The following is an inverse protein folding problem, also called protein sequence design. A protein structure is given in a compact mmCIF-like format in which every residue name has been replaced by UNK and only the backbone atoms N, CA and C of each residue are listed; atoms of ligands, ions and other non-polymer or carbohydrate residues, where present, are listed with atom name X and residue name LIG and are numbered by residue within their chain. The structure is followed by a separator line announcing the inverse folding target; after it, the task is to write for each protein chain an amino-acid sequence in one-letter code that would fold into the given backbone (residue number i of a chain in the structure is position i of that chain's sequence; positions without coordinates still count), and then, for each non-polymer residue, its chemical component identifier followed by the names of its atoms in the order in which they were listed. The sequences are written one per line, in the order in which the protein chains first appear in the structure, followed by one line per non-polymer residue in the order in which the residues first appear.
data_IF_379374665611
#
_entry.id   IF_379374665611
#
_cell.length_a   1.000
_cell.length_b   1.000
_cell.length_c   1.000
_cell.angle_alpha   90.00
_cell.angle_beta   90.00
_cell.angle_gamma   90.00
#
_symmetry.space_group_name_H-M   'P 1'
#
loop_
_entity.id
_entity.type
_entity.pdbx_description
1 polymer ?
#
# COMPACT_ATOMS: atom_id res chain seq x y z
N UNK A 1 1.09 -12.82 2.58
CA UNK A 1 2.28 -12.58 3.27
C UNK A 1 3.57 -12.13 2.73
N UNK A 2 4.04 -11.14 3.16
CA UNK A 2 5.56 -9.78 2.43
C UNK A 2 6.56 -10.51 2.97
N UNK A 3 7.74 -11.39 2.43
CA UNK A 3 9.05 -11.44 2.28
C UNK A 3 9.80 -10.39 2.18
N UNK A 4 10.78 -9.80 2.50
CA UNK A 4 11.89 -8.83 2.13
C UNK A 4 12.83 -9.79 2.65
N UNK A 5 14.28 -9.61 1.85
CA UNK A 5 15.26 -10.47 2.03
C UNK A 5 16.64 -9.28 1.38
N UNK A 6 17.10 -8.82 2.52
CA UNK A 6 18.34 -7.94 1.92
C UNK A 6 18.38 -7.07 1.15
N UNK A 7 17.21 -6.25 0.69
CA UNK A 7 16.36 -5.53 -0.10
C UNK A 7 17.02 -4.00 -0.42
N UNK A 8 17.98 -3.59 -1.29
CA UNK A 8 18.45 -2.42 -1.16
C UNK A 8 18.22 -1.69 -2.45
N UNK A 9 17.65 -0.35 -2.36
CA UNK A 9 18.10 0.65 -3.37
C UNK A 9 18.52 2.03 -4.13
N UNK A 10 19.23 1.64 -4.97
CA UNK A 10 20.24 3.05 -4.97
C UNK A 10 19.90 3.64 -6.47
N UNK A 11 19.90 5.10 -6.77
CA UNK A 11 19.57 5.71 -7.97
C UNK A 11 21.13 6.10 -8.47
N UNK A 12 21.12 6.24 -9.72
CA UNK A 12 22.78 6.64 -10.16
C UNK A 12 22.63 7.88 -10.63
N UNK A 13 22.82 9.20 -10.30
CA UNK A 13 23.20 10.77 -10.86
C UNK A 13 24.60 10.93 -10.95
N UNK A 14 24.09 10.78 -12.35
CA UNK A 14 25.81 11.48 -13.12
C UNK A 14 26.64 10.47 -12.54
N UNK A 15 27.62 10.65 -11.62
CA UNK A 15 28.54 9.76 -11.59
C UNK A 15 28.54 9.14 -9.81
N UNK A 16 27.36 9.64 -9.01
CA UNK A 16 27.41 9.70 -7.90
C UNK A 16 26.23 8.66 -7.87
N UNK A 17 26.56 7.50 -7.17
CA UNK A 17 25.29 6.13 -6.82
C UNK A 17 24.73 7.24 -4.96
N UNK A 18 23.43 7.43 -5.27
CA UNK A 18 22.56 7.51 -3.91
C UNK A 18 21.87 6.28 -3.42
N UNK A 19 22.21 5.86 -2.07
CA UNK A 19 21.68 4.45 -1.54
C UNK A 19 20.20 5.57 -0.98
N UNK A 20 19.12 4.81 -1.26
CA UNK A 20 17.82 5.16 -0.50
C UNK A 20 17.41 3.81 0.76
N UNK A 21 17.52 2.58 -0.30
CA UNK A 21 17.45 1.41 1.17
C UNK A 21 19.22 0.67 1.04
N UNK A 22 19.26 0.58 2.28
CA UNK A 22 20.83 -0.10 2.21
C UNK A 22 20.62 -1.34 3.24
N UNK A 23 19.58 -2.32 2.53
CA UNK A 23 19.81 -3.69 3.35
C UNK A 23 18.40 -3.81 4.39
N UNK A 24 17.41 -3.94 3.61
CA UNK A 24 16.19 -4.23 4.28
C UNK A 24 15.51 -5.75 4.14
N UNK A 25 15.38 -6.93 5.96
CA UNK A 25 14.74 -7.61 5.60
C UNK A 25 13.79 -7.78 6.83
N UNK A 26 12.70 -8.20 6.43
CA UNK A 26 11.03 -8.24 7.18
C UNK A 26 10.44 -8.93 6.75
N UNK A 27 9.83 -9.99 7.34
CA UNK A 27 8.24 -10.53 7.19
C UNK A 27 7.15 -10.03 7.59
N UNK A 28 5.99 -9.99 6.49
CA UNK A 28 4.74 -8.87 7.72
C UNK A 28 4.26 -10.79 7.35
N UNK A 29 3.07 -11.03 7.90
CA UNK A 29 2.19 -12.15 7.93
C UNK A 29 1.15 -11.53 7.60
N UNK A 30 0.07 -12.35 6.95
CA UNK A 30 -1.10 -12.19 6.23
C UNK A 30 -1.82 -11.83 7.83
N UNK A 31 -2.97 -10.44 6.99
CA UNK A 31 -3.96 -9.93 8.16
C UNK A 31 -3.32 -8.89 9.07
N UNK A 32 -1.77 -8.98 8.67
CA UNK A 32 -1.03 -8.00 10.23
C UNK A 32 -1.42 -6.65 9.66
N UNK A 33 -1.62 -5.30 10.34
CA UNK A 33 -1.58 -4.13 10.33
C UNK A 33 0.26 -3.69 10.81
N UNK A 34 0.67 -3.45 10.08
CA UNK A 34 2.28 -2.97 10.32
C UNK A 34 2.11 -1.03 9.60
N UNK A 35 2.21 -0.24 11.01
CA UNK A 35 3.09 1.08 10.49
C UNK A 35 4.46 1.45 10.31
N UNK A 36 4.76 1.72 9.24
CA UNK A 36 6.77 2.37 9.05
C UNK A 36 6.24 3.56 9.12
N UNK A 37 7.04 4.18 10.00
CA UNK A 37 7.29 5.33 10.47
C UNK A 37 9.23 5.81 10.23
N UNK A 38 9.31 6.87 10.06
CA UNK A 38 10.49 7.42 10.05
C UNK A 38 10.32 9.43 9.75
N UNK A 39 12.01 9.71 9.58
CA UNK A 39 11.72 11.41 9.39
C UNK A 39 11.56 11.35 7.17
N UNK A 40 11.10 12.79 7.24
CA UNK A 40 10.87 12.51 5.68
C UNK A 40 12.45 12.27 5.02
N UNK A 41 12.45 11.44 3.90
CA UNK A 41 13.85 11.15 3.20
C UNK A 41 13.97 9.73 3.76
N UNK A 42 13.81 8.99 4.82
CA UNK A 42 14.54 8.12 5.36
C UNK A 42 14.30 6.26 4.66
N UNK A 43 13.25 6.69 3.52
CA UNK A 43 12.76 5.85 2.38
C UNK A 43 11.97 4.45 2.47
N UNK A 44 10.56 5.40 3.29
CA UNK A 44 9.66 4.50 3.72
C UNK A 44 8.67 5.06 2.41
N UNK A 45 8.56 5.42 1.54
CA UNK A 45 7.61 5.68 0.51
C UNK A 45 8.33 4.98 -0.66
N UNK A 46 9.46 4.88 -0.93
CA UNK A 46 10.90 3.66 -1.54
C UNK A 46 10.19 2.46 -0.97
N UNK A 47 10.48 1.94 0.18
CA UNK A 47 10.24 0.75 0.77
C UNK A 47 8.81 0.48 0.16
N UNK A 48 7.71 1.13 0.44
CA UNK A 48 6.34 0.86 0.06
C UNK A 48 6.23 0.76 -1.54
N UNK A 49 6.70 1.24 -2.26
CA UNK A 49 6.80 1.36 -3.60
C UNK A 49 7.47 0.10 -4.04
N UNK A 50 8.73 -0.72 -3.23
CA UNK A 50 9.19 -1.92 -3.69
C UNK A 50 8.05 -2.69 -3.53
N UNK A 51 7.43 -3.24 -1.87
CA UNK A 51 6.35 -3.77 -1.71
C UNK A 51 5.44 -4.26 -2.75
N UNK A 52 4.90 -3.17 -3.21
CA UNK A 52 4.05 -2.64 -4.30
C UNK A 52 4.46 -3.18 -5.27
N UNK A 53 5.36 -3.80 -5.73
CA UNK A 53 5.94 -3.94 -7.04
C UNK A 53 5.86 -2.47 -7.95
N UNK A 54 5.76 -1.71 -7.40
CA UNK A 54 5.97 -0.07 -8.73
C UNK A 54 6.97 0.33 -8.83
N UNK A 55 8.38 -0.35 -7.87
CA UNK A 55 9.34 -0.81 -8.30
C UNK A 55 10.84 -1.49 -7.86
N UNK A 56 11.66 -1.87 -8.25
CA UNK A 56 12.12 -3.04 -8.09
C UNK A 56 13.16 -2.88 -7.74
N UNK A 57 13.68 -3.49 -6.54
CA UNK A 57 15.21 -2.91 -5.67
C UNK A 57 15.89 -3.33 -6.70
N UNK A 58 17.07 -2.38 -6.20
CA UNK A 58 18.70 -2.56 -6.85
C UNK A 58 19.27 -3.99 -6.66
N UNK A 59 19.05 -4.51 -5.48
CA UNK A 59 19.16 -5.92 -5.36
C UNK A 59 18.77 -6.58 -3.75
N UNK A 60 18.58 -7.75 -3.95
CA UNK A 60 17.89 -8.69 -2.61
C UNK A 60 16.34 -8.82 -3.18
N UNK A 61 15.86 -9.38 -2.85
CA UNK A 61 14.41 -10.11 -2.61
C UNK A 61 13.65 -9.50 -2.04
N UNK A 62 12.14 -9.85 -2.85
CA UNK A 62 11.04 -9.42 -2.43
C UNK A 62 9.84 -10.71 -3.00
N UNK A 63 8.92 -11.34 -2.21
CA UNK A 63 8.21 -11.93 -1.99
C UNK A 63 6.94 -12.08 -1.37
N UNK A 64 5.53 -12.36 -2.53
CA UNK A 64 4.20 -12.26 -2.20
C UNK A 64 3.32 -13.48 -1.71
N UNK A 65 3.09 -13.61 -1.23
CA UNK A 65 2.56 -15.18 -1.17
C UNK A 65 3.14 -16.22 -1.48
N UNK A 66 4.59 -16.08 -1.05
CA UNK A 66 5.54 -17.21 -1.73
C UNK A 66 5.86 -17.03 -3.28
N UNK A 67 5.08 -15.93 -3.86
CA UNK A 67 5.74 -15.84 -4.79
C UNK A 67 6.92 -14.57 -5.42
N UNK A 68 7.79 -14.64 -5.78
CA UNK A 68 9.00 -13.67 -5.93
C UNK A 68 8.63 -12.91 -7.11
N UNK A 69 8.50 -11.62 -6.83
CA UNK A 69 8.44 -10.12 -7.55
C UNK A 69 9.11 -9.44 -7.79
N UNK A 70 10.10 -9.73 -7.09
CA UNK A 70 11.37 -8.72 -8.02
C UNK A 70 12.51 -8.79 -9.05
N UNK A 71 11.81 -9.75 -9.94
CA UNK A 71 12.44 -10.22 -11.01
C UNK A 71 11.44 -10.67 -11.88
N UNK A 72 10.25 -10.33 -11.85
CA UNK A 72 9.18 -10.26 -12.67
C UNK A 72 9.14 -9.34 -14.00
N UNK A 73 8.58 -9.54 -14.88
CA UNK A 73 8.44 -8.76 -16.38
C UNK A 73 7.08 -7.61 -15.62
N UNK A 74 7.28 -6.78 -15.91
CA UNK A 74 6.27 -5.39 -16.08
C UNK A 74 4.86 -5.93 -16.23
N UNK A 75 4.79 -6.61 -17.20
CA UNK A 75 3.24 -7.04 -17.04
C UNK A 75 2.80 -8.18 -16.34
N UNK A 76 3.71 -8.73 -15.87
CA UNK A 76 3.30 -10.04 -14.83
C UNK A 76 3.55 -9.08 -13.16
N UNK A 77 4.16 -8.14 -13.33
CA UNK A 77 4.07 -7.10 -11.86
C UNK A 77 2.53 -6.42 -11.97
N UNK A 78 2.41 -5.92 -13.00
CA UNK A 78 1.08 -5.00 -13.50
C UNK A 78 -0.16 -6.24 -12.90
N UNK A 79 -0.19 -7.36 -13.35
CA UNK A 79 -1.20 -8.60 -12.76
C UNK A 79 -1.23 -8.59 -11.42
N UNK A 80 0.14 -9.29 -10.90
CA UNK A 80 -0.12 -8.99 -9.27
C UNK A 80 -0.26 -7.74 -8.64
N UNK A 81 -0.33 -6.65 -8.97
CA UNK A 81 -1.14 -5.67 -8.46
C UNK A 81 -2.40 -5.41 -8.30
N UNK A 82 -2.95 -5.71 -9.73
CA UNK A 82 -4.38 -5.79 -10.24
C UNK A 82 -4.98 -6.44 -9.19
N UNK A 83 -4.55 -7.44 -9.18
CA UNK A 83 -5.24 -8.89 -8.68
C UNK A 83 -4.84 -8.55 -6.14
N UNK A 84 -3.77 -8.10 -6.12
CA UNK A 84 -3.08 -8.26 -4.82
C UNK A 84 -3.27 -7.36 -3.99
N UNK A 85 -3.07 -6.01 -4.70
CA UNK A 85 -2.53 -4.82 -4.14
C UNK A 85 -3.42 -3.57 -4.04
N UNK A 86 -4.40 -3.75 -3.21
CA UNK A 86 -4.94 -1.95 -3.36
C UNK A 86 -4.01 -0.69 -2.71
N UNK A 87 -3.81 0.13 -3.47
CA UNK A 87 -2.96 1.45 -3.12
C UNK A 87 -3.94 2.85 -2.94
N UNK A 88 -3.27 3.26 -1.59
CA UNK A 88 -3.75 4.61 -1.14
C UNK A 88 -2.74 5.49 -1.36
N UNK A 89 -2.67 6.49 -1.95
CA UNK A 89 -1.70 7.77 -2.07
C UNK A 89 -2.01 8.38 -1.15
N UNK A 90 -0.78 9.42 -0.63
CA UNK A 90 -0.91 10.94 -0.39
C UNK A 90 -1.79 12.10 -1.43
N UNK A 91 -1.89 11.70 -2.36
CA UNK A 91 -2.39 12.67 -3.66
C UNK A 91 -3.15 11.93 -4.19
N UNK A 92 -4.02 11.23 -3.80
CA UNK A 92 -5.11 10.49 -4.12
C UNK A 92 -5.10 9.87 -5.45
N UNK A 93 -4.54 10.73 -6.23
CA UNK A 93 -3.59 10.23 -7.84
C UNK A 93 -5.43 9.36 -8.49
N UNK A 94 -6.29 10.08 -8.55
CA UNK A 94 -7.47 10.10 -8.87
C UNK A 94 -7.41 10.45 -10.73
N UNK A 95 -8.00 9.47 -11.58
CA UNK A 95 -7.57 9.96 -12.86
C UNK A 95 -9.05 11.13 -13.22
N UNK A 96 -8.45 12.78 -13.36
CA UNK A 96 -9.28 13.67 -14.01
C UNK A 96 -10.25 13.61 -14.72
N UNK A 97 -10.61 13.21 -15.69
CA UNK A 97 -11.30 12.60 -16.55
C UNK A 97 -12.59 11.72 -16.22
N UNK A 98 -12.34 10.97 -15.12
CA UNK A 98 -13.41 9.66 -14.76
C UNK A 98 -14.16 10.43 -13.62
N UNK A 99 -15.08 10.15 -13.77
CA UNK A 99 -16.19 10.23 -12.28
C UNK A 99 -15.90 9.56 -11.19
N UNK A 100 -16.22 9.83 -9.99
CA UNK A 100 -15.77 9.29 -8.71
C UNK A 100 -15.91 7.26 -8.93
N UNK A 101 -17.19 7.13 -9.26
CA UNK A 101 -17.72 5.94 -10.03
C UNK A 101 -16.61 4.92 -11.07
N UNK A 102 -16.41 6.04 -12.08
CA UNK A 102 -15.47 5.03 -13.03
C UNK A 102 -13.91 5.30 -12.42
N UNK A 103 -13.38 5.74 -11.44
CA UNK A 103 -12.06 6.09 -10.80
C UNK A 103 -12.48 4.76 -9.96
N UNK A 104 -13.29 4.48 -8.91
CA UNK A 104 -13.57 3.05 -8.44
C UNK A 104 -13.47 1.92 -8.71
N UNK A 105 -14.39 1.79 -10.07
CA UNK A 105 -14.71 0.74 -11.41
C UNK A 105 -13.31 0.13 -11.82
N UNK A 106 -12.46 1.55 -12.50
CA UNK A 106 -11.63 0.84 -13.22
C UNK A 106 -10.50 -0.11 -12.79
N UNK A 107 -9.94 -0.27 -11.58
CA UNK A 107 -9.52 -2.03 -11.14
C UNK A 107 -9.76 -2.83 -11.57
N UNK A 108 -10.85 -2.78 -11.48
CA UNK A 108 -11.90 -3.93 -11.33
C UNK A 108 -12.44 -4.48 -13.14
N UNK A 109 -12.41 -3.74 -13.24
CA UNK A 109 -12.76 -3.77 -14.79
C UNK A 109 -11.28 -4.25 -15.70
N UNK A 110 -10.00 -3.77 -14.86
CA UNK A 110 -8.75 -4.16 -16.02
C UNK A 110 -8.32 -5.57 -15.07
N UNK A 111 -8.94 -6.13 -14.40
CA UNK A 111 -8.56 -7.40 -13.41
C UNK A 111 -9.23 -8.20 -13.28
N UNK A 112 -10.50 -7.78 -13.25
CA UNK A 112 -11.54 -9.49 -12.85
C UNK A 112 -12.83 -9.07 -14.32
N UNK A 113 -13.21 -10.08 -14.44
CA UNK A 113 -14.06 -10.85 -15.38
C UNK A 113 -15.75 -9.82 -15.22
N UNK A 114 -16.62 -9.64 -15.59
CA UNK A 114 -17.86 -9.25 -15.03
C UNK A 114 -18.15 -7.92 -14.67
N UNK A 115 -19.10 -7.28 -14.56
CA UNK A 115 -19.34 -6.22 -14.18
C UNK A 115 -19.16 -5.65 -12.49
N UNK A 116 -18.57 -4.93 -11.83
CA UNK A 116 -17.89 -4.42 -10.58
C UNK A 116 -18.78 -3.40 -10.15
N UNK A 117 -19.80 -3.04 -11.01
CA UNK A 117 -20.93 -1.60 -10.67
C UNK A 117 -21.48 -1.88 -9.33
N UNK A 118 -21.93 -2.88 -9.14
CA UNK A 118 -22.63 -2.77 -7.67
C UNK A 118 -21.51 -2.95 -7.05
N UNK A 119 -20.71 -3.64 -6.78
CA UNK A 119 -19.66 -3.22 -5.78
C UNK A 119 -19.05 -1.96 -5.60
N UNK A 120 -18.39 -1.20 -6.80
CA UNK A 120 -17.89 0.29 -6.66
C UNK A 120 -19.39 1.15 -6.03
N UNK A 121 -20.50 1.07 -6.35
CA UNK A 121 -21.54 1.48 -5.78
C UNK A 121 -21.64 1.69 -4.28
N UNK A 122 -21.30 0.09 -3.84
CA UNK A 122 -21.45 -0.39 -2.15
C UNK A 122 -20.52 0.52 -1.36
N UNK A 123 -19.17 0.24 -2.28
CA UNK A 123 -17.73 1.06 -1.66
C UNK A 123 -17.93 2.45 -1.52
N UNK A 124 -18.86 3.17 -2.25
CA UNK A 124 -18.87 4.53 -2.55
C UNK A 124 -20.13 5.10 -1.33
N UNK A 125 -20.76 4.24 -1.15
CA UNK A 125 -22.02 4.34 -0.55
C UNK A 125 -21.32 4.30 1.47
N UNK A 126 -20.35 3.03 1.45
CA UNK A 126 -19.96 2.98 2.79
C UNK A 126 -18.93 4.02 3.35
N UNK A 127 -18.49 4.83 2.28
CA UNK A 127 -17.59 6.00 2.25
C UNK A 127 -17.87 7.02 2.67
N UNK A 128 -19.59 7.03 1.97
CA UNK A 128 -20.50 8.38 2.13
C UNK A 128 -20.18 9.59 1.32
N UNK A 129 -20.29 8.59 -0.03
CA UNK A 129 -20.43 9.19 -1.43
C UNK A 129 -21.24 8.87 -2.27
N UNK A 130 -22.35 8.19 -1.59
CA UNK A 130 -23.51 7.73 -2.93
C UNK A 130 -23.90 8.57 -3.66
N UNK A 131 -24.49 10.43 -3.29
CA UNK A 131 -24.59 11.30 -3.81
C UNK A 131 -23.40 12.08 -4.89
N UNK A 132 -22.47 11.47 -4.77
CA UNK A 132 -21.24 12.07 -5.19
C UNK A 132 -20.67 11.31 -6.45
N UNK A 133 -21.44 9.79 -7.11
CA UNK A 133 -20.68 9.16 -7.96
C UNK A 133 -20.48 9.39 -8.96
N UNK A 134 -21.26 10.68 -9.32
CA UNK A 134 -21.07 10.98 -11.15
C UNK A 134 -20.05 12.29 -10.64
N UNK A 135 -19.53 12.91 -10.12
CA UNK A 135 -18.94 13.47 -9.71
C UNK A 135 -17.44 13.55 -10.00
N UNK A 136 -16.93 14.61 -11.11
CA UNK A 136 -15.33 14.70 -11.18
C UNK A 136 -14.44 14.88 -10.08
N UNK A 137 -13.26 14.50 -9.72
CA UNK A 137 -12.33 15.04 -8.98
C UNK A 137 -12.10 16.50 -8.09
N UNK A 138 -12.59 17.21 -9.72
CA UNK A 138 -12.61 19.07 -9.65
C UNK A 138 -13.56 19.31 -8.65
N UNK A 139 -14.34 18.48 -8.84
CA UNK A 139 -15.74 18.48 -7.87
C UNK A 139 -15.97 18.41 -6.52
N UNK A 140 -15.12 17.37 -6.01
CA UNK A 140 -14.72 16.74 -4.54
C UNK A 140 -13.36 17.89 -3.97
N UNK A 141 -14.08 17.69 -2.83
CA UNK A 141 -12.86 18.09 -1.34
C UNK A 141 -12.20 16.87 -1.54
N UNK A 142 -11.00 17.61 -0.89
CA UNK A 142 -9.66 16.53 -0.54
C UNK A 142 -10.32 15.59 0.14
N UNK A 143 -11.22 15.37 1.41
CA UNK A 143 -11.31 14.68 1.66
C UNK A 143 -12.21 13.41 1.10
N UNK A 144 -13.24 14.10 0.45
CA UNK A 144 -14.02 12.95 -1.14
C UNK A 144 -13.19 12.88 -1.89
N UNK A 145 -11.91 13.06 -2.51
CA UNK A 145 -11.33 12.43 -2.77
C UNK A 145 -10.02 11.31 -2.12
N UNK A 146 -9.99 11.25 -1.44
CA UNK A 146 -9.33 10.68 -0.06
C UNK A 146 -10.36 9.25 -0.05
N UNK A 147 -11.80 9.37 -0.05
CA UNK A 147 -12.45 8.30 0.74
C UNK A 147 -13.12 7.64 -0.94
N UNK A 148 -12.77 8.41 -2.30
CA UNK A 148 -12.91 7.66 -3.62
C UNK A 148 -11.52 7.17 -3.83
N UNK A 149 -10.63 7.28 -3.67
CA UNK A 149 -8.96 6.60 -3.58
C UNK A 149 -9.33 4.98 -2.69
N UNK A 150 -9.59 5.34 -1.62
CA UNK A 150 -10.08 4.42 -0.81
C UNK A 150 -10.95 3.36 -1.13
N UNK A 151 -11.75 3.87 -1.77
CA UNK A 151 -13.33 3.12 -2.44
C UNK A 151 -12.52 1.74 -3.27
N UNK A 152 -11.40 3.27 -4.34
CA UNK A 152 -10.58 2.33 -5.22
C UNK A 152 -10.19 1.14 -4.78
N UNK A 153 -9.21 1.38 -3.98
CA UNK A 153 -8.26 0.23 -3.48
C UNK A 153 -9.15 -0.81 -2.98
N UNK A 154 -10.15 -0.55 -2.55
CA UNK A 154 -10.61 -2.00 -2.18
C UNK A 154 -11.82 -2.68 -3.56
N UNK A 155 -12.10 -1.94 -4.51
CA UNK A 155 -12.98 -2.46 -4.94
C UNK A 155 -12.58 -4.10 -5.83
N UNK A 156 -11.31 -4.39 -5.62
CA UNK A 156 -10.86 -5.90 -6.16
C UNK A 156 -10.97 -6.82 -5.02
N UNK A 157 -11.46 -6.44 -3.71
CA UNK A 157 -11.01 -7.31 -2.14
C UNK A 157 -9.67 -7.73 -2.47
N UNK A 158 -8.43 -6.71 -2.63
CA UNK A 158 -7.27 -7.52 -2.10
C UNK A 158 -7.08 -7.67 -1.08
N UNK A 159 -6.01 -9.18 -0.99
CA UNK A 159 -5.51 -9.10 0.37
C UNK A 159 -4.47 -8.51 1.08
N UNK A 160 -4.18 -7.83 0.25
CA UNK A 160 -3.21 -6.29 0.96
C UNK A 160 -3.18 -5.50 0.54
N UNK A 161 -3.51 -4.45 1.64
CA UNK A 161 -3.31 -2.86 1.28
C UNK A 161 -2.30 -2.11 1.72
N UNK A 162 -1.83 -1.17 1.02
CA UNK A 162 -0.65 -0.24 1.00
C UNK A 162 -1.07 1.33 0.93
N UNK A 163 -0.70 1.88 2.13
CA UNK A 163 -0.82 3.55 2.14
C UNK A 163 0.32 4.53 2.61
N UNK A 164 0.43 5.08 1.71
CA UNK A 164 1.64 6.47 1.90
C UNK A 164 0.61 7.09 2.35
N UNK A 165 0.84 7.99 3.77
CA UNK A 165 0.42 8.70 4.32
C UNK A 165 -1.30 9.46 4.30
N UNK A 166 -2.16 8.56 4.23
CA UNK A 166 -3.59 8.15 3.65
C UNK A 166 -4.57 9.34 4.69
N UNK A 167 -3.54 9.93 5.38
CA UNK A 167 -4.53 11.08 6.41
C UNK A 167 -3.81 12.35 6.22
N UNK A 168 -2.65 12.44 5.77
CA UNK A 168 -1.69 14.00 5.86
C UNK A 168 -2.46 15.01 5.22
N UNK A 169 -3.27 15.04 4.45
CA UNK A 169 -3.53 16.36 3.42
C UNK A 169 -5.04 16.10 3.66
N UNK A 170 -5.79 15.81 5.22
CA UNK A 170 -6.85 15.81 5.61
C UNK A 170 -6.73 16.57 6.96
N UNK A 171 -8.12 17.22 7.03
CA UNK A 171 -8.93 17.76 8.31
C UNK A 171 -9.22 16.04 9.54
N UNK A 172 -8.90 16.73 10.56
CA UNK A 172 -8.87 15.54 11.91
C UNK A 172 -10.01 14.34 11.27
N UNK A 173 -11.29 15.47 11.09
CA UNK A 173 -12.34 14.48 10.92
C UNK A 173 -12.16 13.31 9.61
N UNK A 174 -11.88 13.54 8.47
CA UNK A 174 -11.98 12.81 7.04
C UNK A 174 -10.85 12.24 8.01
N UNK A 175 -9.49 12.34 8.56
CA UNK A 175 -8.27 11.72 8.52
C UNK A 175 -9.12 10.80 9.67
N UNK A 176 -9.27 10.56 10.59
CA UNK A 176 -9.88 9.82 11.61
C UNK A 176 -10.94 8.44 10.58
N UNK A 177 -12.24 9.56 9.69
CA UNK A 177 -12.94 8.16 9.00
C UNK A 177 -12.06 7.19 8.34
N UNK A 178 -11.30 7.79 7.54
CA UNK A 178 -10.43 6.91 6.73
C UNK A 178 -9.64 6.22 7.32
N UNK A 179 -8.95 6.36 8.48
CA UNK A 179 -8.14 5.45 9.45
C UNK A 179 -9.16 4.39 9.45
N UNK A 180 -10.54 4.80 10.50
CA UNK A 180 -11.24 3.83 10.83
C UNK A 180 -11.70 2.83 9.72
N UNK A 181 -11.94 3.18 8.42
CA UNK A 181 -12.38 2.37 7.21
C UNK A 181 -11.29 1.04 7.16
N UNK A 182 -9.68 1.87 7.28
CA UNK A 182 -8.86 1.08 6.93
C UNK A 182 -8.79 -0.37 7.69
N UNK A 183 -9.00 0.30 8.91
CA UNK A 183 -9.06 -0.38 10.02
C UNK A 183 -10.16 -1.72 10.17
N UNK A 184 -10.97 -1.29 9.43
CA UNK A 184 -12.32 -2.08 9.73
C UNK A 184 -12.31 -3.01 8.86
N UNK A 185 -12.04 -2.94 7.97
CA UNK A 185 -11.31 -4.02 6.77
C UNK A 185 -9.99 -4.54 6.72
N UNK A 186 -9.01 -4.23 7.45
CA UNK A 186 -7.99 -5.24 7.84
C UNK A 186 -8.81 -5.85 8.62
N UNK A 187 -9.75 -6.07 10.03
CA UNK A 187 -10.31 -6.88 11.17
C UNK A 187 -11.19 -7.59 10.66
N UNK A 188 -11.88 -7.27 9.86
CA UNK A 188 -13.07 -7.71 8.95
C UNK A 188 -12.73 -8.96 7.91
N UNK A 189 -11.88 -8.51 7.40
CA UNK A 189 -11.57 -9.48 6.34
C UNK A 189 -10.20 -9.55 5.96
N UNK A 190 -9.31 -9.71 6.88
CA UNK A 190 -8.21 -10.30 7.80
C UNK A 190 -7.13 -9.90 6.40
N UNK A 191 -7.76 -8.30 5.81
CA UNK A 191 -6.93 -7.47 4.86
C UNK A 191 -5.34 -7.63 5.26
N UNK A 192 -4.36 -7.77 5.26
CA UNK A 192 -2.63 -7.19 5.10
C UNK A 192 -2.48 -5.64 4.77
N UNK A 193 -2.29 -4.68 5.88
CA UNK A 193 -2.59 -3.53 6.22
C UNK A 193 -0.92 -3.07 6.19
N UNK A 194 -0.46 -2.13 5.15
CA UNK A 194 1.02 -1.75 5.17
C UNK A 194 0.93 -0.05 5.27
N UNK A 195 1.28 0.91 6.35
CA UNK A 195 0.68 2.01 5.85
C UNK A 195 2.30 2.97 6.86
N UNK A 196 2.41 3.65 5.67
CA UNK A 196 3.27 4.73 5.62
C UNK A 196 2.75 6.14 6.76
N UNK A 197 3.32 6.50 7.58
CA UNK A 197 2.71 8.08 8.65
C UNK A 197 3.63 8.08 9.35
N UNK A 198 3.78 9.74 9.73
CA UNK A 198 4.23 10.57 10.36
C UNK A 198 3.50 10.44 12.20
N UNK A 199 2.26 9.86 11.91
CA UNK A 199 1.30 10.58 13.01
C UNK A 199 1.37 9.05 14.09
N UNK A 200 2.09 9.68 15.41
CA UNK A 200 2.25 8.63 16.09
C UNK A 200 0.66 8.12 16.77
N UNK A 201 -0.25 8.60 16.74
CA UNK A 201 -1.48 8.38 17.11
C UNK A 201 -2.07 7.19 16.25
N UNK A 202 -1.71 7.08 14.28
CA UNK A 202 -2.15 6.26 13.50
C UNK A 202 -1.77 5.02 14.07
N UNK A 203 -0.46 5.22 14.22
CA UNK A 203 0.90 4.45 14.63
C UNK A 203 0.68 3.49 15.87
N UNK A 204 0.21 4.62 16.42
CA UNK A 204 -0.21 3.82 18.22
C UNK A 204 -1.35 2.27 17.69
N UNK A 205 -2.27 2.75 16.90
CA UNK A 205 -2.96 1.65 16.41
C UNK A 205 -2.57 0.30 15.42
N UNK A 206 -0.92 0.13 15.10
CA UNK A 206 -0.44 -0.94 14.25
C UNK A 206 -0.35 -2.40 15.60
N UNK A 207 -0.38 -3.25 14.92
CA UNK A 207 -0.07 -4.91 15.62
C UNK A 207 1.50 -4.37 15.50
N UNK A 208 2.85 -3.67 14.39
CA UNK A 208 3.65 -3.75 14.80
C UNK A 208 4.01 -2.42 13.99
N UNK A 209 4.94 -1.68 15.00
CA UNK A 209 5.59 -0.74 14.35
C UNK A 209 7.24 -1.18 13.81
N UNK A 210 7.32 -0.05 12.44
CA UNK A 210 8.93 -0.86 11.98
C UNK A 210 9.57 1.20 12.05
N UNK A 211 10.51 1.18 11.98
CA UNK A 211 11.10 2.84 12.43
C UNK A 211 12.43 2.36 11.39
N UNK A 212 12.06 4.05 10.17
CA UNK A 212 13.19 3.55 9.33
C UNK A 212 13.98 4.83 9.58
N UNK A 213 15.31 4.89 9.30
CA UNK A 213 16.35 5.68 9.37
C UNK A 213 17.21 5.71 8.45
N UNK A 214 17.63 6.48 7.25
CA UNK A 214 18.69 6.69 6.86
C UNK A 214 18.97 5.46 5.49
N UNK A 215 17.58 4.81 5.24
CA UNK A 215 17.43 3.98 4.33
C UNK A 215 17.53 2.17 5.43
N UNK A 216 17.61 2.40 6.29
CA UNK A 216 17.80 1.37 7.20
C UNK A 216 16.52 1.03 8.40
N UNK A 217 16.17 -0.02 8.81
CA UNK A 217 15.43 -0.37 10.01
C UNK A 217 15.99 -0.17 11.32
N UNK A 218 15.70 0.57 12.02
CA UNK A 218 16.22 0.66 13.46
C UNK A 218 15.54 0.37 14.78
N UNK A 219 14.68 0.21 14.18
CA UNK A 219 13.25 -0.39 15.34
C UNK A 219 11.97 -1.15 14.92
N UNK A 220 12.39 -2.30 15.64
CA UNK A 220 11.30 -3.52 15.08
C UNK A 220 10.17 -3.70 16.03
N UNK A 221 9.37 -3.18 15.95
CA UNK A 221 8.21 -3.75 17.81
C UNK A 221 7.84 -5.27 17.89
N UNK A 222 7.90 -6.13 16.37
CA UNK A 222 8.19 -7.44 16.36
C UNK A 222 8.84 -7.66 15.74
N UNK A 223 10.54 -8.64 16.20
CA UNK A 223 11.92 -8.20 15.70
C UNK A 223 11.63 -9.68 14.48
N UNK A 224 12.23 -9.31 13.49
CA UNK A 224 12.37 -10.49 12.51
C UNK A 224 13.07 -11.81 12.83
N UNK A 225 12.00 -12.81 12.95
CA UNK A 225 12.74 -14.20 13.41
C UNK A 225 12.96 -14.59 11.66
N UNK A 226 14.68 -14.28 11.52
CA UNK A 226 14.84 -15.26 9.87
C UNK A 226 14.00 -16.56 9.91
N UNK A 227 13.69 -16.85 8.51
CA UNK A 227 13.58 -17.86 8.22
C UNK A 227 13.92 -18.91 8.50
N UNK A 228 13.70 -20.03 9.20
CA UNK A 228 14.28 -21.45 9.28
C UNK A 228 14.49 -21.76 8.19
N UNK A 229 15.77 -22.43 8.21
CA UNK A 229 17.06 -22.82 7.13
C UNK A 229 16.47 -24.06 6.04
N UNK A 230 15.27 -24.25 6.75
CA UNK A 230 14.33 -25.45 6.01
C UNK A 230 13.41 -25.73 4.48
N UNK A 231 14.17 -24.09 4.13
CA UNK A 231 13.10 -23.61 2.71
C UNK A 231 14.51 -24.13 1.65
N UNK A 232 15.43 -24.13 2.04
CA UNK A 232 16.77 -24.29 0.71
C UNK A 232 16.83 -25.86 0.10
N UNK A 233 16.00 -26.87 1.03
CA UNK A 233 16.71 -28.40 0.14
C UNK A 233 15.29 -29.28 -0.57
N UNK A 234 14.54 -28.62 -1.21
CA UNK A 234 13.64 -28.88 -2.39
C UNK A 234 13.61 -28.14 -3.86
N UNK A 235 14.79 -27.48 -4.22
CA UNK A 235 14.98 -27.43 -5.45
C UNK A 235 15.50 -28.09 -6.34
#
# INVERSE_FOLDING_TARGET
MIEVLDAKKWIQNGARRVEILKGISLVIPAGQFVAILGASGSGKSTLLGLLAGLDAPSSGEIWLDGAPIHNLAETELAAVRGRKIGFVFQSYQLIATLTALENVLLPYELNVEGSGLKQARRLLDEVGLAERMDHYPVQLSGGEQQRVALARAFVVEPPIVMADEPTGNLDSANGRMVLDLLLERNRKAGTTLVLVTHDPEVASRADRKIVLKDGLVVEDSLPFAAPSAELQQNG
#
